data_IF_418578507099
#
_entry.id   IF_418578507099
#
_cell.length_a   1.000
_cell.length_b   1.000
_cell.length_c   1.000
_cell.angle_alpha   90.00
_cell.angle_beta   90.00
_cell.angle_gamma   90.00
#
_symmetry.space_group_name_H-M   'P 1'
#
loop_
_entity.id
_entity.type
_entity.pdbx_description
1 polymer ?
#
# COMPACT_ATOMS: atom_id res chain seq x y z
N UNK A 1 17.26 1.90 -47.50
CA UNK A 1 17.87 2.41 -46.57
C UNK A 1 17.24 2.95 -45.58
N UNK A 2 16.35 2.30 -44.53
CA UNK A 2 16.41 2.06 -43.48
C UNK A 2 16.71 3.11 -41.94
N UNK A 3 15.91 3.94 -41.37
CA UNK A 3 16.36 4.22 -40.19
C UNK A 3 15.04 4.07 -39.44
N UNK A 4 15.26 2.85 -38.65
CA UNK A 4 13.65 2.24 -37.45
C UNK A 4 14.95 2.53 -35.81
N UNK A 5 13.94 3.63 -35.33
CA UNK A 5 14.58 3.75 -33.99
C UNK A 5 13.38 3.99 -33.08
N UNK A 6 13.06 2.41 -32.88
CA UNK A 6 12.19 2.19 -31.84
C UNK A 6 13.14 2.35 -30.24
N UNK A 7 12.27 2.42 -29.83
CA UNK A 7 12.70 2.18 -27.93
C UNK A 7 12.92 3.20 -27.44
N UNK A 8 12.03 4.12 -26.49
CA UNK A 8 12.42 4.71 -25.45
C UNK A 8 11.41 4.03 -24.40
N UNK A 9 11.85 2.88 -24.26
CA UNK A 9 11.65 2.14 -22.92
C UNK A 9 12.83 2.95 -21.59
N UNK A 10 12.27 3.84 -21.29
CA UNK A 10 12.48 4.27 -19.64
C UNK A 10 11.83 3.23 -18.63
N UNK A 11 12.81 2.55 -17.70
CA UNK A 11 12.36 1.55 -17.67
C UNK A 11 11.44 1.97 -16.01
N UNK A 12 9.75 1.78 -16.38
CA UNK A 12 9.30 1.50 -15.48
C UNK A 12 9.38 0.88 -13.79
N UNK A 13 10.59 -0.08 -14.09
CA UNK A 13 11.08 -0.91 -12.67
C UNK A 13 11.60 -0.06 -12.20
N UNK A 14 12.54 0.62 -12.56
CA UNK A 14 13.07 2.07 -11.66
C UNK A 14 12.39 3.05 -10.92
N UNK A 15 11.35 3.58 -11.61
CA UNK A 15 10.53 4.29 -11.09
C UNK A 15 9.42 3.83 -10.01
N UNK A 16 9.13 2.75 -10.01
CA UNK A 16 8.67 1.85 -9.00
C UNK A 16 9.51 1.78 -7.58
N UNK A 17 10.50 1.29 -7.81
CA UNK A 17 11.67 1.16 -6.58
C UNK A 17 11.99 2.33 -5.86
N UNK A 18 12.09 3.94 -6.92
CA UNK A 18 12.56 5.05 -6.30
C UNK A 18 11.04 5.54 -5.06
N UNK A 19 9.77 5.55 -5.89
CA UNK A 19 8.95 5.85 -5.31
C UNK A 19 8.80 4.79 -4.01
N UNK A 20 8.64 3.77 -4.23
CA UNK A 20 8.59 2.76 -2.76
C UNK A 20 9.13 3.53 -1.92
N UNK A 21 11.07 3.50 -1.91
CA UNK A 21 11.56 4.03 -0.92
C UNK A 21 11.70 5.55 -0.34
N UNK A 22 10.77 6.04 -1.32
CA UNK A 22 10.08 7.40 -0.85
C UNK A 22 8.99 7.74 0.07
N UNK A 23 7.97 6.95 -0.11
CA UNK A 23 6.83 6.27 0.43
C UNK A 23 7.17 5.72 1.48
N UNK A 24 7.98 4.75 1.92
CA UNK A 24 8.30 4.46 3.25
C UNK A 24 9.11 5.24 4.04
N UNK A 25 9.99 6.04 3.50
CA UNK A 25 10.52 7.12 3.89
C UNK A 25 9.45 8.24 4.68
N UNK A 26 8.43 8.73 3.95
CA UNK A 26 7.70 9.67 4.22
C UNK A 26 6.56 9.25 4.80
N UNK A 27 6.62 8.16 4.76
CA UNK A 27 5.43 6.98 5.54
C UNK A 27 5.98 6.27 6.56
N UNK A 28 7.11 6.10 7.01
CA UNK A 28 7.54 5.44 7.61
C UNK A 28 7.00 5.38 9.22
N UNK A 29 6.52 6.74 9.95
CA UNK A 29 5.21 6.21 10.97
C UNK A 29 4.31 5.58 10.83
N UNK A 30 3.79 5.84 9.63
CA UNK A 30 2.33 5.26 9.46
C UNK A 30 1.98 4.04 9.21
N UNK A 31 3.44 3.68 8.15
CA UNK A 31 3.18 2.06 8.06
C UNK A 31 3.96 1.41 9.26
N UNK A 32 4.93 1.22 10.21
CA UNK A 32 5.12 1.09 11.47
C UNK A 32 3.98 0.91 12.24
N UNK A 33 2.87 2.06 12.60
CA UNK A 33 1.39 2.29 13.16
C UNK A 33 0.66 1.19 12.84
N UNK A 34 0.41 1.29 11.45
CA UNK A 34 -0.35 0.19 10.76
C UNK A 34 0.14 -1.15 10.90
N UNK A 35 1.17 -1.57 10.75
CA UNK A 35 1.64 -2.90 10.79
C UNK A 35 1.68 -3.58 12.17
N UNK A 36 1.90 -2.76 13.39
CA UNK A 36 1.57 -2.94 14.33
C UNK A 36 -0.40 -2.91 15.34
N UNK A 37 -0.28 -2.15 14.72
CA UNK A 37 -1.89 -2.82 15.11
C UNK A 37 -2.56 -3.69 14.56
N UNK A 38 -2.41 -3.83 12.77
CA UNK A 38 -3.15 -4.91 12.15
C UNK A 38 -2.56 -6.30 12.69
N UNK A 39 -1.29 -6.67 12.84
CA UNK A 39 -0.67 -7.43 13.65
C UNK A 39 -0.84 -8.11 15.07
N UNK A 40 -1.32 -6.81 15.64
CA UNK A 40 -1.49 -7.35 17.28
C UNK A 40 -3.10 -7.35 17.06
N UNK A 41 -4.09 -7.45 16.35
CA UNK A 41 -5.27 -7.76 16.21
C UNK A 41 -5.55 -9.52 16.30
N UNK A 42 -6.33 -9.65 17.27
CA UNK A 42 -6.14 -11.44 17.55
C UNK A 42 -7.54 -11.99 16.53
N UNK A 43 -8.66 -10.79 16.35
CA UNK A 43 -9.98 -11.73 15.83
C UNK A 43 -9.92 -10.92 14.42
N UNK A 44 -10.43 -11.83 13.51
CA UNK A 44 -10.59 -11.42 12.13
C UNK A 44 -11.95 -10.57 12.34
N UNK A 45 -12.53 -9.42 12.99
CA UNK A 45 -13.34 -8.36 13.55
C UNK A 45 -11.90 -7.63 13.76
N UNK A 46 -11.24 -7.59 14.71
CA UNK A 46 -10.43 -6.55 14.55
C UNK A 46 -9.47 -6.21 14.12
N UNK A 47 -9.13 -7.20 12.88
CA UNK A 47 -8.30 -6.95 11.61
C UNK A 47 -8.58 -6.25 10.90
N UNK A 48 -10.06 -6.32 10.57
CA UNK A 48 -11.26 -5.67 9.37
C UNK A 48 -10.74 -4.13 10.18
N UNK A 49 -11.72 -4.12 11.19
CA UNK A 49 -11.83 -2.94 11.90
C UNK A 49 -9.82 -2.10 11.64
N UNK A 50 -9.05 -2.67 12.45
CA UNK A 50 -8.09 -1.97 12.11
C UNK A 50 -7.17 -1.71 11.07
N UNK A 51 -7.54 -2.54 9.96
CA UNK A 51 -7.65 -2.41 8.37
C UNK A 51 -8.10 -0.81 7.84
N UNK A 52 -9.48 -1.49 7.95
CA UNK A 52 -9.88 -0.09 8.20
C UNK A 52 -10.05 1.32 8.38
N UNK A 53 -9.57 1.64 9.69
CA UNK A 53 -8.85 2.71 10.52
C UNK A 53 -7.97 3.14 10.23
N UNK A 54 -6.59 2.45 10.08
CA UNK A 54 -5.14 2.46 9.39
C UNK A 54 -5.20 3.05 7.78
N UNK A 55 -6.24 2.61 7.28
CA UNK A 55 -6.57 2.92 5.60
C UNK A 55 -7.02 4.37 5.41
N UNK A 56 -8.28 4.33 6.06
CA UNK A 56 -9.50 5.33 6.36
C UNK A 56 -8.73 6.62 7.02
N UNK A 57 -7.51 6.68 7.89
CA UNK A 57 -7.05 7.73 8.39
C UNK A 57 -5.49 7.90 7.27
N UNK A 58 -5.13 7.34 6.45
CA UNK A 58 -4.16 7.48 5.77
C UNK A 58 -5.00 8.49 4.44
N UNK A 59 -5.88 7.94 4.12
CA UNK A 59 -6.73 8.64 2.46
C UNK A 59 -7.23 9.79 3.73
N UNK A 60 -7.66 9.84 4.73
CA UNK A 60 -7.92 11.61 4.72
C UNK A 60 -6.71 12.29 5.09
N UNK A 61 -5.91 11.98 5.15
CA UNK A 61 -4.62 12.62 5.93
C UNK A 61 -3.55 13.14 4.36
N UNK A 62 -3.84 11.92 3.58
CA UNK A 62 -2.82 11.78 2.11
C UNK A 62 -3.22 11.92 1.12
N UNK A 63 -4.71 11.54 0.98
CA UNK A 63 -5.81 11.31 -0.42
C UNK A 63 -5.14 9.92 -0.82
N UNK A 64 -5.85 9.64 -1.79
CA UNK A 64 -5.80 7.75 -2.40
C UNK A 64 -4.47 8.05 -3.08
N UNK A 65 -3.28 9.09 -3.87
CA UNK A 65 -2.47 9.21 -4.70
C UNK A 65 -1.37 8.33 -4.77
N UNK A 66 -1.32 7.87 -2.66
CA UNK A 66 0.19 7.63 -2.28
C UNK A 66 -0.29 6.00 -2.02
N UNK A 67 -1.74 5.58 -2.02
CA UNK A 67 -2.91 4.94 -1.26
C UNK A 67 -2.09 3.42 -2.08
N UNK A 68 -1.83 3.15 -3.41
CA UNK A 68 -1.62 1.94 -3.94
C UNK A 68 -0.05 1.45 -3.49
N UNK A 69 0.77 2.35 -3.50
CA UNK A 69 2.16 2.13 -2.75
C UNK A 69 1.79 1.56 -1.33
N UNK A 70 1.25 2.35 -0.13
CA UNK A 70 1.07 2.20 0.68
C UNK A 70 0.91 1.09 1.26
N UNK A 71 -0.01 0.71 0.69
CA UNK A 71 -0.75 -0.87 0.58
C UNK A 71 0.31 -1.83 0.24
N UNK A 72 0.53 -1.27 -0.61
CA UNK A 72 1.77 -2.71 -1.08
C UNK A 72 2.79 -2.40 0.08
N UNK A 73 3.41 -1.66 0.40
CA UNK A 73 4.31 -1.65 1.07
C UNK A 73 3.83 -1.97 2.64
N UNK A 74 2.62 -1.88 3.00
CA UNK A 74 2.20 -2.21 4.32
C UNK A 74 2.04 -3.74 4.37
N UNK A 75 1.66 -4.58 3.20
CA UNK A 75 0.74 -5.87 2.90
C UNK A 75 2.40 -6.34 2.93
N UNK A 76 3.07 -6.17 2.30
CA UNK A 76 4.97 -6.48 2.24
C UNK A 76 5.49 -6.73 3.85
N UNK A 77 4.56 -5.78 4.53
CA UNK A 77 5.48 -5.68 6.60
C UNK A 77 4.71 -6.49 6.93
N UNK A 78 3.63 -6.79 7.25
CA UNK A 78 2.41 -7.98 6.90
C UNK A 78 2.86 -9.07 6.83
N UNK A 79 2.88 -9.50 5.74
CA UNK A 79 3.97 -10.69 5.01
C UNK A 79 5.08 -11.52 6.06
N UNK A 80 6.25 -10.37 6.49
CA UNK A 80 7.14 -10.31 6.92
C UNK A 80 6.57 -10.81 8.60
N UNK A 81 5.62 -10.44 8.72
CA UNK A 81 5.10 -10.93 10.54
C UNK A 81 4.31 -11.84 10.38
N UNK A 82 4.30 -12.83 9.20
CA UNK A 82 3.65 -14.38 9.23
C UNK A 82 1.79 -13.28 9.37
N UNK A 83 1.91 -12.23 8.56
CA UNK A 83 0.18 -12.05 8.53
C UNK A 83 -0.18 -11.45 7.45
N UNK A 84 0.28 -12.99 6.38
CA UNK A 84 -0.67 -13.03 5.17
C UNK A 84 -1.97 -12.63 4.87
N UNK A 85 -2.75 -13.64 5.80
CA UNK A 85 -4.26 -12.86 5.36
C UNK A 85 -4.61 -11.36 5.81
N UNK A 86 -3.43 -10.88 6.46
CA UNK A 86 -3.51 -9.23 6.70
C UNK A 86 -3.61 -8.50 5.34
N UNK A 87 -2.36 -8.93 5.08
CA UNK A 87 -1.62 -8.24 3.70
C UNK A 87 -2.76 -8.43 2.53
N UNK A 88 -3.30 -9.62 2.04
CA UNK A 88 -4.85 -9.66 1.28
C UNK A 88 -5.89 -8.90 1.28
N UNK A 89 -6.28 -8.73 3.02
CA UNK A 89 -7.16 -8.37 2.90
C UNK A 89 -7.31 -6.46 3.06
N UNK A 90 -6.09 -5.97 3.25
CA UNK A 90 -5.55 -4.63 2.72
C UNK A 90 -5.44 -4.48 0.95
N UNK A 91 -5.05 -5.55 0.91
CA UNK A 91 -5.23 -5.52 -1.15
C UNK A 91 -6.49 -5.56 -1.95
N UNK A 92 -7.70 -6.02 -0.81
CA UNK A 92 -9.01 -5.70 -1.28
C UNK A 92 -10.15 -4.86 -0.73
N UNK A 93 -9.35 -3.97 0.32
CA UNK A 93 -9.83 -2.78 0.85
C UNK A 93 -9.92 -1.86 -0.13
N UNK A 94 -11.20 -0.98 -0.23
CA UNK A 94 -11.15 0.20 -0.91
C UNK A 94 -12.07 1.37 -0.27
N UNK A 95 -11.65 2.55 -0.36
CA UNK A 95 -12.23 3.56 0.24
C UNK A 95 -13.80 3.66 0.12
N UNK A 96 -13.98 3.72 1.11
CA UNK A 96 -15.45 4.44 0.97
C UNK A 96 -15.76 5.69 0.50
N UNK A 97 -16.08 5.56 -0.63
CA UNK A 97 -16.09 6.69 -1.68
C UNK A 97 -16.24 6.25 -3.15
N UNK A 98 -15.07 5.23 -3.00
CA UNK A 98 -15.41 4.57 -5.11
C UNK A 98 -16.77 4.09 -5.58
N UNK A 99 -17.52 4.76 -5.44
CA UNK A 99 -18.80 4.65 -6.32
C UNK A 99 -17.97 4.96 -7.39
N UNK A 100 -18.52 3.50 -8.18
CA UNK A 100 -18.28 3.03 -9.94
C UNK A 100 -20.12 4.14 -10.12
N UNK A 101 -19.12 5.52 -10.92
CA UNK A 101 -20.40 6.10 -11.53
C UNK A 101 -20.27 5.66 -12.73
#
# INVERSE_FOLDING_TARGET
MTEKTANRRVTKSSQCKATRSLIESRYALELARGSSVIASALTQSSLMQAVGEALSAFVANHGTEDLDVFVLVLGERLIQRDRADAAEMIGNWRPVGSRQS
#
